data_IF_446053112713
#
_entry.id   IF_446053112713
#
_cell.length_a   1.000
_cell.length_b   1.000
_cell.length_c   1.000
_cell.angle_alpha   90.00
_cell.angle_beta   90.00
_cell.angle_gamma   90.00
#
_symmetry.space_group_name_H-M   'P 1'
#
loop_
_entity.id
_entity.type
_entity.pdbx_description
1 polymer ?
#
# COMPACT_ATOMS: atom_id res chain seq x y z
N UNK A 1 -22.27 7.17 4.77
CA UNK A 1 -20.95 8.16 5.44
C UNK A 1 -21.63 9.09 5.62
N UNK A 2 -20.88 9.52 6.84
CA UNK A 2 -21.23 11.09 8.02
C UNK A 2 -19.78 11.63 7.82
N UNK A 3 -18.79 10.73 7.87
CA UNK A 3 -17.17 11.01 8.19
C UNK A 3 -16.41 10.71 7.15
N UNK A 4 -15.57 11.14 7.10
CA UNK A 4 -14.03 10.60 6.43
C UNK A 4 -13.01 9.19 6.89
N UNK A 5 -13.63 8.99 8.55
CA UNK A 5 -13.38 7.98 9.11
C UNK A 5 -14.34 6.88 9.36
N UNK A 6 -15.57 7.29 8.23
CA UNK A 6 -16.37 5.85 8.62
C UNK A 6 -15.88 4.40 7.85
N UNK A 7 -15.71 3.40 8.07
CA UNK A 7 -15.41 2.14 7.43
C UNK A 7 -16.15 1.83 7.13
N UNK A 8 -15.61 0.79 5.80
CA UNK A 8 -16.23 -0.75 5.12
C UNK A 8 -15.42 -1.87 6.26
N UNK A 9 -16.07 -2.69 6.25
CA UNK A 9 -15.41 -4.28 6.91
C UNK A 9 -15.01 -5.01 6.19
N UNK A 10 -13.76 -5.19 6.06
CA UNK A 10 -13.28 -6.19 4.87
C UNK A 10 -13.79 -7.82 5.42
N UNK A 11 -13.48 -8.78 4.73
CA UNK A 11 -14.18 -10.01 4.86
C UNK A 11 -13.52 -10.59 5.78
N UNK A 12 -12.25 -10.42 5.91
CA UNK A 12 -10.97 -10.51 7.33
C UNK A 12 -11.23 -9.75 8.45
N UNK A 13 -12.68 -8.75 8.68
CA UNK A 13 -12.84 -8.30 9.82
C UNK A 13 -12.60 -6.67 9.44
N UNK A 14 -10.92 -6.51 8.85
CA UNK A 14 -10.17 -5.04 9.01
C UNK A 14 -10.92 -4.39 8.56
N UNK A 15 -10.86 -3.00 9.20
CA UNK A 15 -11.79 -1.54 9.00
C UNK A 15 -10.71 -0.84 7.77
N UNK A 16 -11.70 -0.90 6.59
CA UNK A 16 -10.93 0.10 5.28
C UNK A 16 -11.88 1.36 5.85
N UNK A 17 -11.17 2.63 5.92
CA UNK A 17 -11.92 3.67 5.91
C UNK A 17 -12.51 4.20 4.49
N UNK A 18 -13.51 4.24 4.14
CA UNK A 18 -14.49 4.93 3.04
C UNK A 18 -13.29 5.72 2.00
N UNK A 19 -12.78 6.63 2.31
CA UNK A 19 -12.43 7.67 1.75
C UNK A 19 -10.69 7.65 1.98
N UNK A 20 -10.26 7.33 0.81
CA UNK A 20 -8.71 7.04 0.58
C UNK A 20 -7.74 8.86 -0.11
N UNK A 21 -7.06 8.89 0.18
CA UNK A 21 -6.12 9.83 -0.33
C UNK A 21 -5.08 9.00 -1.77
N UNK A 22 -5.16 9.20 -2.93
CA UNK A 22 -4.12 9.09 -3.70
C UNK A 22 -3.03 9.31 -4.15
N UNK A 23 -1.99 9.18 -4.12
CA UNK A 23 -0.77 9.28 -4.45
C UNK A 23 -0.27 9.28 -5.53
N UNK A 24 -0.90 8.75 -6.85
CA UNK A 24 -0.37 8.68 -8.20
C UNK A 24 -0.26 10.22 -9.15
N UNK A 25 0.97 9.86 -9.62
CA UNK A 25 1.54 11.41 -10.40
C UNK A 25 2.21 12.17 -9.24
N UNK A 26 2.11 12.11 -7.99
CA UNK A 26 2.69 12.79 -7.02
C UNK A 26 4.24 12.47 -6.98
N UNK A 27 4.89 13.67 -6.96
CA UNK A 27 6.41 13.91 -7.37
C UNK A 27 6.72 13.00 -5.95
N UNK A 28 7.99 12.14 -5.33
CA UNK A 28 8.67 11.96 -4.89
C UNK A 28 9.37 13.52 -4.29
N UNK A 29 9.06 14.25 -2.91
CA UNK A 29 9.42 15.07 -2.31
C UNK A 29 8.78 15.88 -1.43
N UNK A 30 8.94 17.07 -0.49
CA UNK A 30 8.08 17.85 0.27
C UNK A 30 6.75 18.32 -0.42
N UNK A 31 6.74 18.38 -1.72
CA UNK A 31 5.02 19.02 -2.08
C UNK A 31 4.10 17.83 -1.45
N UNK A 32 4.60 16.24 -1.69
CA UNK A 32 3.81 15.59 -1.41
C UNK A 32 3.84 14.85 -0.10
N UNK A 33 4.62 15.04 0.27
CA UNK A 33 4.44 15.07 1.74
C UNK A 33 3.48 16.04 2.40
N UNK A 34 4.04 17.76 2.10
CA UNK A 34 2.66 18.28 2.66
C UNK A 34 1.37 17.69 2.56
N UNK A 35 1.20 17.83 1.35
CA UNK A 35 -0.67 17.36 0.35
C UNK A 35 -1.01 16.96 1.12
N UNK A 36 -0.31 15.16 1.80
CA UNK A 36 -0.52 13.94 2.22
C UNK A 36 -0.77 14.79 4.31
N UNK A 37 0.28 15.56 5.08
CA UNK A 37 -0.04 15.42 6.05
C UNK A 37 -1.47 16.76 6.18
N UNK A 38 -1.52 17.92 5.30
CA UNK A 38 -2.97 18.14 5.21
C UNK A 38 -4.12 17.22 5.16
N UNK A 39 -4.01 15.91 4.18
CA UNK A 39 -5.58 15.30 4.10
C UNK A 39 -5.64 14.62 5.64
N UNK A 40 -4.37 13.90 5.91
CA UNK A 40 -3.98 13.51 7.55
C UNK A 40 -4.74 14.39 8.61
N UNK A 41 -4.56 15.74 8.31
CA UNK A 41 -4.74 17.32 9.39
C UNK A 41 -6.09 17.20 9.13
N UNK A 42 -6.57 17.07 7.91
CA UNK A 42 -7.92 17.20 7.66
C UNK A 42 -8.97 15.90 7.62
N UNK A 43 -8.65 14.90 8.56
CA UNK A 43 -9.41 14.02 9.13
C UNK A 43 -9.23 12.38 8.02
N UNK A 44 -8.35 12.54 6.74
CA UNK A 44 -8.06 11.44 6.31
C UNK A 44 -7.39 10.52 6.96
N UNK A 45 -7.94 8.82 6.86
CA UNK A 45 -7.19 7.68 7.30
C UNK A 45 -6.72 6.92 6.52
N UNK A 46 -6.93 7.23 5.37
CA UNK A 46 -6.51 6.28 4.15
C UNK A 46 -5.45 6.70 3.51
N UNK A 47 -4.20 6.09 3.04
CA UNK A 47 -3.64 6.60 2.14
C UNK A 47 -3.16 5.33 1.27
N UNK A 48 -3.19 6.03 -0.24
CA UNK A 48 -2.82 4.90 -1.29
C UNK A 48 -1.50 5.09 -2.10
N UNK A 49 -0.73 4.58 -2.21
CA UNK A 49 0.64 4.17 -3.02
C UNK A 49 0.87 3.03 -3.87
N UNK A 50 1.74 2.98 -4.35
CA UNK A 50 2.23 2.31 -5.24
C UNK A 50 4.07 2.19 -5.23
N UNK A 51 4.62 0.88 -5.55
CA UNK A 51 6.30 0.61 -5.33
C UNK A 51 6.31 1.68 -6.68
N UNK A 52 5.35 1.57 -7.74
CA UNK A 52 5.25 1.99 -9.53
C UNK A 52 5.28 3.69 -9.08
N UNK A 53 4.72 4.33 -8.55
CA UNK A 53 4.32 5.69 -8.17
C UNK A 53 5.75 6.04 -7.73
N UNK A 54 7.06 5.67 -6.82
CA UNK A 54 7.97 6.06 -6.63
C UNK A 54 8.35 7.00 -5.45
N UNK A 55 7.13 6.97 -4.85
CA UNK A 55 6.98 8.52 -3.48
C UNK A 55 6.32 7.80 -2.32
N UNK A 56 6.73 6.01 -1.90
CA UNK A 56 6.76 5.46 -0.85
C UNK A 56 7.80 6.07 0.19
N UNK A 57 8.89 6.58 -0.14
CA UNK A 57 9.67 7.21 1.40
C UNK A 57 8.60 8.79 1.32
N UNK A 58 8.23 9.47 0.46
CA UNK A 58 7.41 10.52 0.90
C UNK A 58 6.21 10.51 1.55
N UNK A 59 5.26 9.09 1.18
CA UNK A 59 4.14 8.66 1.92
C UNK A 59 4.43 8.33 3.65
N UNK A 60 5.77 7.65 3.95
CA UNK A 60 6.43 7.06 4.80
C UNK A 60 6.59 8.37 5.84
N UNK A 61 7.48 9.34 5.48
CA UNK A 61 7.64 10.77 6.14
C UNK A 61 6.74 11.68 6.59
N UNK A 62 5.53 11.67 5.27
CA UNK A 62 4.10 12.41 5.89
C UNK A 62 3.14 11.35 7.04
N UNK A 63 3.33 10.46 6.94
CA UNK A 63 2.96 9.88 8.58
C UNK A 63 3.52 9.89 9.48
N UNK A 64 4.49 9.72 9.52
CA UNK A 64 5.35 10.43 10.70
C UNK A 64 5.26 11.86 11.37
N UNK A 65 5.50 12.43 10.17
CA UNK A 65 5.36 14.24 10.54
C UNK A 65 3.66 14.42 10.89
N UNK A 66 2.86 13.77 10.20
CA UNK A 66 1.33 14.22 10.75
C UNK A 66 1.12 13.82 12.43
N UNK A 67 1.78 13.62 13.04
CA UNK A 67 1.99 13.35 14.57
C UNK A 67 0.49 12.31 15.08
N UNK A 68 -0.07 11.24 13.89
CA UNK A 68 -1.57 10.83 14.27
C UNK A 68 -0.31 9.64 14.57
N UNK A 69 -1.19 8.43 15.46
CA UNK A 69 -0.56 7.10 15.66
C UNK A 69 -0.77 6.58 14.43
N UNK A 70 0.02 5.32 14.31
CA UNK A 70 0.07 4.94 13.28
C UNK A 70 -0.99 3.73 13.01
N UNK A 71 -1.44 3.28 13.76
CA UNK A 71 -2.60 2.40 13.55
C UNK A 71 -3.88 3.29 13.17
N UNK A 72 -4.01 4.60 13.20
CA UNK A 72 -5.01 4.80 12.84
C UNK A 72 -4.89 5.44 11.41
N UNK A 73 -3.70 5.28 10.97
CA UNK A 73 -3.74 5.53 9.15
C UNK A 73 -4.06 4.67 8.52
N UNK A 74 -5.16 4.06 7.70
CA UNK A 74 -4.66 2.81 6.61
C UNK A 74 -3.71 3.20 5.94
N UNK A 75 -2.82 2.30 5.35
CA UNK A 75 -1.92 2.41 4.06
C UNK A 75 -2.01 1.58 3.06
N UNK A 76 -2.36 1.70 2.25
CA UNK A 76 -2.19 0.49 0.76
C UNK A 76 -1.37 1.19 -0.06
N UNK A 77 -0.38 -0.39 -0.17
CA UNK A 77 0.49 -0.03 -1.41
C UNK A 77 0.51 -1.10 -2.34
N UNK A 78 1.23 -1.19 -3.68
CA UNK A 78 0.27 -2.22 -4.90
C UNK A 78 2.58 -2.67 -4.82
N UNK A 79 2.38 -3.69 -5.45
CA UNK A 79 3.14 -4.13 -6.10
C UNK A 79 3.28 -4.04 -7.12
N UNK A 80 4.36 -3.55 -8.28
CA UNK A 80 4.31 -3.60 -9.84
C UNK A 80 4.37 -4.70 -10.52
N UNK A 81 4.12 -4.52 -11.61
CA UNK A 81 4.55 -5.86 -12.66
C UNK A 81 5.61 -6.67 -12.93
N UNK A 82 6.98 -5.97 -12.44
CA UNK A 82 8.42 -6.72 -12.67
C UNK A 82 8.56 -7.22 -11.01
N UNK A 83 7.82 -6.71 -10.29
CA UNK A 83 7.73 -7.71 -8.67
C UNK A 83 6.65 -8.87 -8.60
N UNK A 84 6.09 -9.34 -9.41
CA UNK A 84 5.13 -10.51 -9.66
C UNK A 84 6.22 -12.19 -9.48
N UNK A 85 5.34 -13.14 -9.08
CA UNK A 85 6.51 -14.51 -8.78
C UNK A 85 6.88 -14.05 -6.93
N UNK A 86 6.76 -15.23 -6.82
CA UNK A 86 7.21 -15.61 -4.98
C UNK A 86 7.99 -15.53 -4.06
N UNK A 87 9.22 -15.56 -5.08
CA UNK A 87 10.24 -14.65 -4.28
C UNK A 87 10.36 -13.04 -4.84
N UNK A 88 10.01 -12.35 -5.68
CA UNK A 88 10.14 -11.13 -6.27
C UNK A 88 8.88 -10.48 -5.03
N UNK A 89 8.06 -11.28 -5.17
CA UNK A 89 6.63 -10.33 -4.20
C UNK A 89 6.91 -10.28 -2.68
N UNK A 90 8.02 -11.40 -1.80
CA UNK A 90 7.96 -11.19 -0.85
C UNK A 90 9.47 -9.96 -0.74
N UNK A 91 10.15 -9.82 -1.81
CA UNK A 91 11.47 -8.79 -1.46
C UNK A 91 10.94 -7.26 -1.88
N UNK A 92 9.44 -7.53 -2.53
CA UNK A 92 8.81 -6.03 -2.91
C UNK A 92 8.35 -5.69 -1.73
N UNK A 93 7.24 -6.08 -0.37
CA UNK A 93 6.90 -6.62 0.40
C UNK A 93 7.84 -5.65 1.59
N UNK A 94 9.09 -6.71 1.89
CA UNK A 94 10.09 -5.96 2.87
C UNK A 94 10.93 -4.04 2.15
N UNK A 95 11.04 -3.99 0.78
CA UNK A 95 11.41 -3.38 0.42
C UNK A 95 10.18 -1.93 0.66
N UNK A 96 9.12 -2.30 0.17
CA UNK A 96 8.10 -1.58 0.70
C UNK A 96 7.86 -0.89 2.14
N UNK A 97 8.08 -1.53 2.92
CA UNK A 97 8.08 -1.23 4.42
C UNK A 97 9.21 -0.33 4.93
N UNK A 98 10.26 -0.60 3.93
CA UNK A 98 11.61 0.05 4.44
C UNK A 98 11.46 1.48 3.98
N UNK A 99 11.05 1.58 2.67
CA UNK A 99 10.61 2.84 1.87
C UNK A 99 9.81 3.97 2.82
N UNK A 100 8.43 3.16 3.05
CA UNK A 100 7.67 3.46 4.30
C UNK A 100 8.48 3.79 5.44
N UNK A 101 8.86 2.87 5.73
CA UNK A 101 9.86 2.66 7.45
C UNK A 101 8.49 2.60 8.36
N UNK A 102 7.97 1.49 7.95
CA UNK A 102 6.25 0.95 8.44
C UNK A 102 6.69 -0.35 9.14
N UNK A 103 6.43 -0.79 10.24
CA UNK A 103 6.50 -2.52 10.18
C UNK A 103 5.38 -3.23 9.88
N UNK A 104 4.29 -2.29 9.16
CA UNK A 104 3.14 -3.60 8.72
C UNK A 104 2.78 -2.53 7.49
N UNK A 105 1.93 -3.07 6.40
CA UNK A 105 1.31 -2.24 6.01
C UNK A 105 -0.25 -3.00 5.82
N UNK A 106 -1.00 -2.04 6.09
CA UNK A 106 -3.21 -2.63 5.97
C UNK A 106 -2.87 -3.22 5.00
N UNK A 107 -3.13 -3.07 3.64
CA UNK A 107 -3.30 -3.62 2.30
C UNK A 107 -1.94 -3.68 1.24
N UNK A 108 -1.91 -4.83 1.15
CA UNK A 108 -0.60 -4.77 0.03
C UNK A 108 -1.71 -5.32 -1.33
N UNK A 109 -1.33 -5.17 -2.36
CA UNK A 109 -2.09 -5.10 -3.84
C UNK A 109 -1.62 -5.90 -4.85
N UNK A 110 -1.72 -6.94 -5.88
CA UNK A 110 -0.97 -6.92 -7.41
C UNK A 110 -1.41 -5.48 -8.01
N UNK A 111 -0.53 -4.68 -8.26
CA UNK A 111 -1.16 -3.55 -9.13
C UNK A 111 -2.01 -4.40 -10.51
N UNK A 112 -1.29 -4.98 -10.99
CA UNK A 112 -1.84 -5.78 -12.29
C UNK A 112 -1.46 -7.15 -12.54
N UNK A 113 -2.37 -7.94 -12.60
CA UNK A 113 -2.65 -9.63 -13.22
C UNK A 113 -1.12 -9.74 -13.98
N UNK A 114 -0.70 -11.22 -14.17
CA UNK A 114 0.15 -11.64 -15.01
C UNK A 114 -1.16 -11.96 -15.85
N UNK A 115 -0.10 -11.50 -17.55
CA UNK A 115 -1.61 -11.66 -18.84
C UNK A 115 -1.50 -12.91 -19.75
N UNK A 116 -1.84 -13.89 -20.22
CA UNK A 116 -1.57 -14.16 -20.98
C UNK A 116 -1.34 -14.09 -22.61
N UNK A 117 -1.49 -12.34 -22.58
CA UNK A 117 -0.89 -11.72 -23.82
C UNK A 117 0.43 -11.09 -23.39
N UNK A 118 0.94 -11.35 -22.67
CA UNK A 118 2.52 -11.16 -22.19
C UNK A 118 3.21 -11.82 -21.39
N UNK A 119 2.84 -13.34 -20.93
CA UNK A 119 3.60 -14.01 -20.38
C UNK A 119 2.78 -15.08 -20.17
N UNK A 120 3.81 -16.51 -20.78
CA UNK A 120 2.79 -17.75 -20.59
C UNK A 120 2.79 -18.22 -19.75
N UNK A 121 3.18 -18.41 -18.23
CA UNK A 121 3.60 -18.68 -17.18
C UNK A 121 2.70 -17.68 -16.28
N UNK A 122 1.73 -17.80 -16.68
CA UNK A 122 0.70 -15.74 -16.30
C UNK A 122 -0.06 -16.65 -14.81
N UNK A 123 -0.43 -17.58 -15.16
CA UNK A 123 -1.32 -18.16 -14.08
C UNK A 123 -0.21 -18.81 -12.79
N UNK A 124 0.67 -19.50 -13.18
CA UNK A 124 1.86 -20.00 -12.29
C UNK A 124 2.56 -18.63 -11.55
N UNK A 125 2.61 -17.26 -12.12
CA UNK A 125 2.56 -16.11 -11.44
C UNK A 125 2.40 -15.63 -10.50
N UNK A 126 0.65 -15.72 -10.92
CA UNK A 126 -0.65 -14.91 -10.29
C UNK A 126 -0.20 -15.38 -8.69
N UNK A 127 -0.72 -17.53 -8.76
CA UNK A 127 -0.73 -18.05 -7.71
C UNK A 127 0.42 -17.62 -7.02
N UNK A 128 1.70 -17.95 -7.28
CA UNK A 128 2.49 -17.92 -6.73
C UNK A 128 3.14 -16.23 -6.06
N UNK A 129 2.62 -15.25 -6.74
CA UNK A 129 2.74 -13.48 -6.13
C UNK A 129 1.71 -14.09 -4.65
N UNK A 130 0.20 -14.55 -5.22
CA UNK A 130 -0.94 -14.53 -3.97
C UNK A 130 -0.22 -15.55 -3.02
N UNK A 131 0.24 -16.28 -3.08
CA UNK A 131 1.28 -17.28 -2.12
C UNK A 131 2.15 -16.89 -1.12
N UNK A 132 2.79 -15.72 -2.04
CA UNK A 132 3.89 -15.18 -1.07
C UNK A 132 3.12 -13.87 -0.34
N UNK A 133 1.90 -13.16 -1.07
CA UNK A 133 1.38 -12.59 0.17
C UNK A 133 0.59 -13.08 1.01
N UNK A 134 -0.06 -14.34 1.42
CA UNK A 134 -0.53 -14.93 2.05
C UNK A 134 0.31 -15.44 3.16
N UNK A 135 1.82 -15.64 2.81
CA UNK A 135 2.87 -15.51 4.23
C UNK A 135 2.98 -14.37 4.69
N UNK A 136 2.97 -13.08 3.90
CA UNK A 136 3.29 -11.55 4.50
C UNK A 136 2.07 -11.39 5.73
N UNK A 137 0.61 -11.64 5.35
CA UNK A 137 -0.38 -11.91 6.29
C UNK A 137 -0.07 -12.67 7.44
N UNK A 138 0.51 -13.93 7.38
CA UNK A 138 0.95 -14.54 7.96
C UNK A 138 1.88 -14.17 9.02
N UNK A 139 2.80 -13.57 8.55
CA UNK A 139 3.51 -12.83 9.71
C UNK A 139 3.21 -11.70 10.38
N UNK A 140 2.22 -11.38 10.21
CA UNK A 140 1.99 -10.06 10.35
C UNK A 140 2.27 -8.56 10.19
N UNK A 141 2.37 -8.89 8.26
CA UNK A 141 3.41 -7.61 7.75
C UNK A 141 2.75 -6.95 6.92
#
# INVERSE_FOLDING_TARGET
>A
MKSLKDCFVLNNGVALPCVGFGTYKAEEGQNTVDAIVCALQNGYRHIDTATFYKNEVSVGKAIRQSGIDRKEIFVTTKLWTNERGYKQAKQALEESLNRLELDYIDMQLIHWPASPNKQDDWIIVNLATWQAMQEGVEQGK
#
